data_IF_926521299371
#
_entry.id   IF_926521299371
#
_cell.length_a   1.000
_cell.length_b   1.000
_cell.length_c   1.000
_cell.angle_alpha   90.00
_cell.angle_beta   90.00
_cell.angle_gamma   90.00
#
_symmetry.space_group_name_H-M   'P 1'
#
loop_
_entity.id
_entity.type
_entity.pdbx_description
1 polymer ?
#
# COMPACT_ATOMS: atom_id res chain seq x y z
N UNK A 1 -7.05 15.03 -14.32
CA UNK A 1 -5.98 16.36 -13.65
C UNK A 1 -4.46 15.88 -13.89
N UNK A 2 -4.18 17.15 -15.21
CA UNK A 2 -2.65 17.26 -15.27
C UNK A 2 -2.17 17.48 -14.22
N UNK A 3 -2.45 17.90 -13.43
CA UNK A 3 -1.58 18.86 -12.19
C UNK A 3 -1.18 17.75 -10.90
N UNK A 4 -2.08 16.33 -11.24
CA UNK A 4 -1.51 14.75 -10.06
C UNK A 4 -0.83 14.18 -11.10
N UNK A 5 -0.51 14.43 -12.71
CA UNK A 5 0.31 13.36 -13.54
C UNK A 5 1.64 13.17 -12.95
N UNK A 6 1.84 14.35 -12.37
CA UNK A 6 3.57 13.97 -12.52
C UNK A 6 4.13 13.32 -10.80
N UNK A 7 3.13 13.47 -10.07
CA UNK A 7 3.46 12.81 -8.52
C UNK A 7 3.19 11.79 -7.96
N UNK A 8 3.89 10.62 -7.21
CA UNK A 8 3.39 9.46 -7.17
C UNK A 8 2.41 9.59 -5.94
N UNK A 9 2.37 8.20 -5.71
CA UNK A 9 1.46 7.75 -4.58
C UNK A 9 1.92 8.14 -3.00
N UNK A 10 3.19 8.12 -3.33
CA UNK A 10 3.86 8.73 -1.62
C UNK A 10 3.85 10.71 -1.29
N UNK A 11 3.17 10.86 -2.55
CA UNK A 11 3.19 12.66 -2.84
C UNK A 11 2.50 13.29 -1.61
N UNK A 12 2.43 14.60 -1.12
CA UNK A 12 1.60 14.88 -0.42
C UNK A 12 0.18 15.19 -1.03
N UNK A 13 0.28 15.94 -2.70
CA UNK A 13 -0.95 15.71 -3.24
C UNK A 13 -1.48 14.88 -3.93
N UNK A 14 -0.85 13.69 -4.01
CA UNK A 14 -1.84 12.51 -4.06
C UNK A 14 -2.23 12.10 -2.92
N UNK A 15 -1.66 12.01 -2.12
CA UNK A 15 -2.08 11.87 -0.59
C UNK A 15 -3.37 12.44 -0.46
N UNK A 16 -3.66 13.91 0.05
CA UNK A 16 -4.22 15.41 0.15
C UNK A 16 -5.92 14.62 -0.93
N UNK A 17 -5.63 14.38 -2.08
CA UNK A 17 -6.47 13.87 -3.80
C UNK A 17 -7.36 12.46 -2.68
N UNK A 18 -6.58 11.69 -2.15
CA UNK A 18 -6.80 10.45 -2.60
C UNK A 18 -8.13 10.44 -0.61
N UNK A 19 -7.37 11.38 0.06
CA UNK A 19 -8.04 11.48 0.99
C UNK A 19 -9.42 12.28 1.37
N UNK A 20 -9.72 12.81 0.37
CA UNK A 20 -11.06 13.52 0.17
C UNK A 20 -11.81 12.76 0.00
N UNK A 21 -11.71 11.41 -0.44
CA UNK A 21 -12.57 10.45 -0.89
C UNK A 21 -12.95 9.29 -0.33
N UNK A 22 -14.31 9.24 0.70
CA UNK A 22 -14.58 8.05 1.41
C UNK A 22 -14.27 6.89 1.71
N UNK A 23 -14.54 6.44 -0.05
CA UNK A 23 -14.28 5.00 -0.84
C UNK A 23 -12.66 4.75 -0.16
N UNK A 24 -11.84 5.67 -0.54
CA UNK A 24 -10.43 5.56 0.07
C UNK A 24 -10.28 4.72 1.73
N UNK A 25 -10.68 5.29 2.73
CA UNK A 25 -10.80 5.16 3.95
C UNK A 25 -11.35 3.60 3.85
N UNK A 26 -12.76 3.66 3.55
CA UNK A 26 -13.81 1.69 3.68
C UNK A 26 -12.59 1.06 2.38
N UNK A 27 -11.79 1.12 1.56
CA UNK A 27 -10.82 0.25 1.35
C UNK A 27 -10.10 0.23 2.27
N UNK A 28 -9.33 0.94 2.27
CA UNK A 28 -8.18 0.56 3.71
C UNK A 28 -8.38 0.06 4.98
N UNK A 29 -9.17 0.16 5.41
CA UNK A 29 -10.01 -0.10 6.49
C UNK A 29 -10.00 -1.75 6.30
N UNK A 30 -10.91 -2.15 5.40
CA UNK A 30 -11.30 -3.61 4.87
C UNK A 30 -10.15 -4.52 4.27
N UNK A 31 -9.44 -3.72 3.92
CA UNK A 31 -7.61 -4.19 3.54
C UNK A 31 -7.25 -4.74 4.77
N UNK A 32 -6.96 -3.57 5.38
CA UNK A 32 -6.16 -3.78 6.44
C UNK A 32 -6.57 -4.85 7.64
N UNK A 33 -8.05 -5.32 7.93
CA UNK A 33 -8.73 -6.13 8.82
C UNK A 33 -8.32 -7.52 8.08
N UNK A 34 -8.59 -7.39 6.24
CA UNK A 34 -8.27 -8.54 5.93
C UNK A 34 -7.19 -9.10 6.10
N UNK A 35 -6.09 -8.13 6.15
CA UNK A 35 -4.55 -8.63 5.74
C UNK A 35 -4.33 -8.90 7.21
N UNK A 36 -4.47 -8.66 8.30
CA UNK A 36 -4.29 -8.07 9.57
C UNK A 36 -4.64 -9.88 10.05
N UNK A 37 -6.04 -10.26 10.02
CA UNK A 37 -6.49 -11.40 9.94
C UNK A 37 -5.62 -12.48 9.53
N UNK A 38 -5.47 -12.34 8.08
CA UNK A 38 -4.36 -13.65 7.45
C UNK A 38 -3.61 -13.62 8.23
N UNK A 39 -2.20 -12.36 8.29
CA UNK A 39 -1.21 -12.43 8.65
C UNK A 39 -1.27 -13.33 9.85
N UNK A 40 -2.27 -13.48 11.18
CA UNK A 40 -2.22 -13.42 12.30
C UNK A 40 -2.18 -14.71 12.44
N UNK A 41 -3.21 -15.49 11.45
CA UNK A 41 -3.36 -16.21 10.93
C UNK A 41 -1.44 -17.79 10.67
N UNK A 42 -1.46 -16.66 9.47
CA UNK A 42 0.16 -16.80 8.86
C UNK A 42 1.11 -17.33 9.25
N UNK A 43 1.40 -16.45 10.28
CA UNK A 43 2.45 -16.38 11.39
C UNK A 43 3.16 -17.34 12.53
N UNK A 44 1.38 -18.66 12.57
CA UNK A 44 1.12 -19.55 12.88
C UNK A 44 1.73 -20.64 12.02
N UNK A 45 2.13 -20.42 10.56
CA UNK A 45 2.43 -22.08 10.06
C UNK A 45 4.23 -21.51 9.28
N UNK A 46 4.45 -22.82 9.39
CA UNK A 46 5.50 -22.96 8.54
C UNK A 46 6.25 -22.42 7.08
N UNK A 47 5.59 -21.34 6.63
CA UNK A 47 5.82 -20.23 5.99
C UNK A 47 6.81 -19.41 6.12
N UNK A 48 7.66 -19.37 4.96
CA UNK A 48 8.58 -18.12 5.13
C UNK A 48 8.42 -17.07 4.95
N UNK A 49 7.67 -16.78 3.95
CA UNK A 49 7.14 -15.63 3.40
C UNK A 49 5.66 -15.41 2.96
N UNK A 50 5.13 -14.48 3.07
CA UNK A 50 3.71 -14.34 2.42
C UNK A 50 3.96 -12.66 1.33
N UNK A 51 2.86 -12.97 -0.04
CA UNK A 51 3.51 -11.56 -0.59
C UNK A 51 1.68 -11.21 -0.75
N UNK A 52 1.02 -9.82 -0.74
CA UNK A 52 0.30 -9.43 -0.38
C UNK A 52 0.47 -8.06 -1.86
N UNK A 53 0.02 -8.59 -3.03
CA UNK A 53 0.17 -7.40 -3.77
C UNK A 53 -1.38 -6.52 -4.16
N UNK A 54 -0.94 -5.17 -4.04
CA UNK A 54 -2.44 -4.23 -4.44
C UNK A 54 -2.04 -3.39 -6.17
N UNK A 55 -2.22 -3.42 -6.92
CA UNK A 55 -2.75 -2.95 -8.32
C UNK A 55 -3.77 -2.10 -8.42
N UNK A 56 -2.63 -0.81 -9.14
CA UNK A 56 -3.79 -0.29 -9.97
C UNK A 56 -3.72 0.03 -11.18
N UNK A 57 -3.95 0.63 -12.30
CA UNK A 57 -3.62 0.01 -13.53
C UNK A 57 -2.64 0.75 -14.02
N UNK A 58 -2.05 1.52 -13.59
CA UNK A 58 -0.11 2.34 -13.95
C UNK A 58 0.28 2.14 -12.45
N UNK A 59 -0.11 1.32 -11.57
CA UNK A 59 1.55 1.41 -10.44
C UNK A 59 1.62 2.22 -9.69
N UNK A 60 1.24 3.38 -10.31
CA UNK A 60 1.99 4.90 -9.50
C UNK A 60 1.20 5.51 -8.55
N UNK A 61 -0.18 5.38 -8.33
CA UNK A 61 -0.34 6.76 -7.51
C UNK A 61 -1.35 5.53 -6.03
N UNK A 62 -2.62 4.94 -6.66
CA UNK A 62 -3.89 4.62 -5.88
C UNK A 62 -3.17 3.19 -5.19
N UNK A 63 -1.82 2.21 -5.97
CA UNK A 63 -1.81 1.08 -5.45
C UNK A 63 -0.49 1.46 -4.43
N UNK A 64 0.42 2.84 -4.39
CA UNK A 64 1.39 2.95 -3.71
C UNK A 64 0.95 3.53 -2.49
N UNK A 65 0.05 4.45 -2.60
CA UNK A 65 -0.75 5.26 -1.67
C UNK A 65 -1.07 4.06 -0.30
N UNK A 66 -1.80 3.17 -1.29
CA UNK A 66 -2.62 2.35 0.23
C UNK A 66 -1.78 1.50 0.41
N UNK A 67 -0.56 0.82 -0.35
CA UNK A 67 0.78 -0.39 0.27
C UNK A 67 1.09 0.50 1.59
N UNK A 68 1.57 1.69 1.60
CA UNK A 68 1.92 2.98 2.21
C UNK A 68 1.59 3.02 3.57
N UNK A 69 -0.18 3.43 3.21
CA UNK A 69 -1.22 3.63 4.65
C UNK A 69 -1.25 2.03 5.18
N UNK A 70 -1.12 0.56 4.52
CA UNK A 70 -1.51 -0.54 5.44
C UNK A 70 0.34 -0.50 6.01
N UNK A 71 1.09 -0.59 5.61
CA UNK A 71 2.58 -0.72 5.92
C UNK A 71 2.40 0.36 7.19
N UNK A 72 2.14 1.47 7.20
CA UNK A 72 1.94 2.39 8.44
C UNK A 72 1.40 1.69 9.45
N UNK A 73 -0.22 1.20 9.31
CA UNK A 73 -0.90 0.93 9.66
C UNK A 73 -0.72 -0.79 10.65
N UNK A 74 -0.17 -1.79 9.87
CA UNK A 74 0.40 -3.09 10.43
C UNK A 74 1.79 -3.20 10.58
N UNK A 75 2.57 -1.97 10.36
CA UNK A 75 4.36 -2.60 10.86
C UNK A 75 4.32 -2.58 12.39
N UNK A 76 3.38 -1.61 13.22
CA UNK A 76 3.89 -2.03 14.85
C UNK A 76 3.30 -3.11 14.92
N UNK A 77 2.19 -3.71 14.50
CA UNK A 77 1.81 -5.82 15.10
C UNK A 77 2.69 -6.63 14.40
N UNK A 78 3.21 -6.28 13.45
CA UNK A 78 4.24 -7.07 11.92
C UNK A 78 5.55 -6.26 11.84
N UNK A 79 6.51 -6.10 12.59
CA UNK A 79 7.46 -5.52 12.54
C UNK A 79 8.56 -6.03 11.10
N UNK A 80 8.35 -7.49 11.19
CA UNK A 80 9.29 -7.61 9.78
C UNK A 80 8.40 -7.92 8.23
N UNK A 81 6.67 -7.12 8.17
CA UNK A 81 6.85 -6.37 7.21
C UNK A 81 7.59 -5.74 6.39
N UNK A 82 7.72 -5.94 4.93
CA UNK A 82 8.07 -5.17 3.77
C UNK A 82 7.39 -4.74 3.05
N UNK A 83 7.55 -3.76 2.12
CA UNK A 83 6.92 -3.10 0.66
C UNK A 83 8.02 -2.63 0.20
N UNK A 84 7.40 -3.51 -1.13
CA UNK A 84 7.66 -3.08 -2.48
C UNK A 84 6.95 -2.29 -3.63
N UNK A 85 7.72 -1.43 -4.81
CA UNK A 85 6.59 -0.74 -5.37
C UNK A 85 7.18 -0.91 -6.74
N UNK A 86 7.09 -2.16 -6.97
CA UNK A 86 7.37 -2.89 -8.66
C UNK A 86 7.54 -1.39 -9.56
N UNK A 87 6.49 -0.80 -9.66
CA UNK A 87 6.65 0.37 -10.90
C UNK A 87 6.90 1.51 -10.68
N UNK A 88 7.49 2.09 -9.63
CA UNK A 88 8.30 3.46 -9.07
C UNK A 88 9.33 2.87 -9.00
N UNK A 89 10.43 1.68 -8.96
CA UNK A 89 11.81 0.93 -8.51
C UNK A 89 11.96 1.23 -10.35
N UNK A 90 11.45 1.19 -11.06
CA UNK A 90 11.62 0.75 -12.56
C UNK A 90 11.80 1.89 -13.18
N UNK A 91 12.08 2.73 -12.49
CA UNK A 91 12.23 4.54 -12.57
C UNK A 91 13.39 5.11 -12.37
N UNK A 92 14.50 4.36 -11.43
CA UNK A 92 14.94 4.45 -10.51
C UNK A 92 16.72 4.30 -11.37
N UNK A 93 17.15 5.65 -12.09
CA UNK A 93 18.72 5.66 -12.04
C UNK A 93 19.00 6.52 -10.70
N UNK A 94 19.52 5.81 -10.03
CA UNK A 94 20.40 6.37 -8.95
C UNK A 94 19.79 7.76 -8.11
#
# INVERSE_FOLDING_TARGET
>A
MPDLRGFGGKSQPIIDYLEQHPITHQTRDNLRAFIQNTLTELVQTDRSYVTCSIGCTGGKHRSVYMVEQLYSDLHPAFPHLLIRHRDLDAGIMT
#
